data_IF_113961677443
#
_entry.id   IF_113961677443
#
_cell.length_a   1.000
_cell.length_b   1.000
_cell.length_c   1.000
_cell.angle_alpha   90.00
_cell.angle_beta   90.00
_cell.angle_gamma   90.00
#
_symmetry.space_group_name_H-M   'P 1'
#
loop_
_entity.id
_entity.type
_entity.pdbx_description
1 polymer ?
#
# COMPACT_ATOMS: atom_id res chain seq x y z
N UNK A 1 -0.97 14.11 13.84
CA UNK A 1 0.29 14.46 14.11
C UNK A 1 0.55 13.51 12.40
N UNK A 2 0.57 12.44 12.78
CA UNK A 2 1.49 11.37 11.53
C UNK A 2 -1.00 11.30 11.02
N UNK A 3 -1.18 11.22 9.61
CA UNK A 3 -2.78 10.47 9.80
C UNK A 3 -2.55 8.90 8.87
N UNK A 4 -1.04 8.46 8.87
CA UNK A 4 -0.98 7.33 8.27
C UNK A 4 0.37 6.48 8.80
N UNK A 5 1.10 5.59 8.53
CA UNK A 5 1.95 5.43 8.49
C UNK A 5 2.77 4.00 7.35
N UNK A 6 3.39 4.15 6.66
CA UNK A 6 3.68 3.07 5.19
C UNK A 6 4.97 2.13 5.70
N UNK A 7 4.91 0.93 6.09
CA UNK A 7 5.65 0.05 6.32
C UNK A 7 6.39 -1.15 5.75
N UNK A 8 7.00 -0.81 5.05
CA UNK A 8 7.92 -1.87 4.30
C UNK A 8 8.16 -3.16 4.91
N UNK A 9 8.44 -4.43 5.00
CA UNK A 9 9.25 -5.45 5.37
C UNK A 9 9.45 -6.61 4.65
N UNK A 10 10.25 -7.45 4.89
CA UNK A 10 10.78 -8.51 3.82
C UNK A 10 11.25 -10.41 4.97
N UNK A 11 10.58 -11.55 4.36
CA UNK A 11 11.02 -12.52 5.18
C UNK A 11 10.25 -12.35 6.30
N UNK A 12 10.27 -12.66 7.68
CA UNK A 12 9.50 -12.63 8.67
C UNK A 12 9.16 -11.09 9.23
N UNK A 13 8.38 -10.45 8.15
CA UNK A 13 8.19 -9.36 7.95
C UNK A 13 7.45 -8.36 9.31
N UNK A 14 7.85 -8.34 10.60
CA UNK A 14 7.25 -8.08 11.91
C UNK A 14 7.21 -6.55 11.66
N UNK A 15 8.03 -5.40 11.07
CA UNK A 15 7.85 -4.06 11.41
C UNK A 15 6.29 -3.90 11.23
N UNK A 16 5.54 -3.82 10.10
CA UNK A 16 4.17 -3.50 10.00
C UNK A 16 3.05 -3.82 11.48
N UNK A 17 3.26 -5.00 12.28
CA UNK A 17 2.27 -5.68 12.92
C UNK A 17 2.82 -4.66 14.28
N UNK A 18 3.78 -4.92 14.46
CA UNK A 18 4.37 -4.12 15.68
C UNK A 18 4.28 -2.95 15.49
N UNK A 19 4.29 -1.97 15.13
CA UNK A 19 3.96 -0.44 14.73
C UNK A 19 2.62 -0.47 15.00
N UNK A 20 1.52 -1.68 14.22
CA UNK A 20 0.26 -1.41 14.34
C UNK A 20 -0.63 -1.77 15.70
N UNK A 21 0.53 -2.53 16.53
CA UNK A 21 0.13 -2.62 17.92
C UNK A 21 0.71 -2.01 18.74
N UNK A 22 1.55 -0.90 18.95
CA UNK A 22 1.56 0.22 19.34
C UNK A 22 1.41 1.79 19.14
N UNK A 23 0.43 1.79 17.96
CA UNK A 23 -0.12 2.96 17.63
C UNK A 23 -1.68 2.86 17.23
N UNK A 24 -2.71 3.55 17.53
CA UNK A 24 -4.06 4.30 16.79
C UNK A 24 -3.56 4.75 15.40
N UNK A 25 -2.62 5.08 14.78
CA UNK A 25 -2.67 5.36 13.58
C UNK A 25 -2.71 4.16 12.77
N UNK A 26 -3.55 4.36 11.52
CA UNK A 26 -3.43 3.48 10.77
C UNK A 26 -2.00 3.15 9.83
N UNK A 27 -1.80 1.53 9.88
CA UNK A 27 -0.51 1.59 9.57
C UNK A 27 -0.72 0.48 8.02
N UNK A 28 -0.29 0.56 7.12
CA UNK A 28 -0.46 0.24 5.60
C UNK A 28 1.12 -0.28 5.33
N UNK A 29 0.71 -1.91 5.49
CA UNK A 29 1.72 -2.68 5.24
C UNK A 29 2.21 -2.89 3.90
N UNK A 30 3.53 -3.27 3.40
CA UNK A 30 4.18 -2.97 2.01
C UNK A 30 4.96 -4.61 2.10
N UNK A 31 4.79 -5.87 1.60
CA UNK A 31 5.73 -6.74 1.86
C UNK A 31 6.62 -6.80 0.67
N UNK A 32 7.87 -6.66 1.45
CA UNK A 32 8.83 -6.35 0.50
C UNK A 32 9.27 -8.32 0.03
N UNK A 33 9.60 -8.18 -1.39
CA UNK A 33 9.82 -9.71 -2.28
C UNK A 33 11.42 -10.35 -1.43
N UNK A 34 10.84 -11.75 -1.00
CA UNK A 34 12.10 -12.38 -0.54
C UNK A 34 12.71 -13.28 -1.30
N UNK A 35 14.19 -13.31 -1.67
CA UNK A 35 14.99 -14.41 -2.14
C UNK A 35 14.43 -15.61 -2.02
N UNK A 36 13.61 -16.12 -1.92
CA UNK A 36 13.68 -17.29 -2.09
C UNK A 36 12.19 -18.20 -1.55
N UNK A 37 11.01 -16.57 -1.53
CA UNK A 37 9.61 -17.22 -1.56
C UNK A 37 8.64 -16.07 -2.02
N UNK A 38 9.69 -15.55 -3.11
CA UNK A 38 8.94 -13.97 -3.77
C UNK A 38 8.32 -13.67 -3.03
N UNK A 39 8.00 -12.96 -1.77
CA UNK A 39 7.86 -12.39 -0.65
C UNK A 39 6.33 -13.25 -0.16
N UNK A 40 5.94 -14.23 -0.34
CA UNK A 40 4.95 -15.54 0.21
C UNK A 40 5.32 -15.18 1.94
N UNK A 41 6.57 -15.58 2.02
CA UNK A 41 6.93 -15.39 3.76
C UNK A 41 6.73 -13.88 3.77
N UNK A 42 6.97 -12.88 3.67
CA UNK A 42 6.41 -11.18 3.97
C UNK A 42 4.92 -11.28 3.34
N UNK A 43 4.59 -11.74 3.10
CA UNK A 43 3.04 -11.26 3.00
C UNK A 43 2.19 -11.65 3.68
N UNK A 44 2.23 -13.34 4.51
CA UNK A 44 1.72 -13.51 5.08
C UNK A 44 2.15 -13.65 6.34
N UNK A 45 3.67 -12.58 6.73
CA UNK A 45 4.05 -12.11 7.99
C UNK A 45 3.19 -10.77 8.29
N UNK A 46 3.32 -9.96 7.42
CA UNK A 46 2.04 -9.00 7.69
C UNK A 46 0.63 -8.65 7.52
N UNK A 47 -0.30 -9.92 6.51
CA UNK A 47 -1.55 -10.17 6.43
C UNK A 47 -2.22 -10.57 7.23
N UNK A 48 -1.60 -11.71 7.87
CA UNK A 48 -2.83 -12.72 9.03
C UNK A 48 -2.23 -12.23 10.42
N UNK A 49 -2.69 -11.11 11.01
CA UNK A 49 -2.60 -10.39 11.96
C UNK A 49 -4.31 -11.20 12.42
N UNK A 50 -3.93 -11.15 13.47
CA UNK A 50 -4.84 -11.83 14.39
C UNK A 50 -5.90 -10.87 14.92
N UNK A 51 -7.00 -11.16 15.14
CA UNK A 51 -8.00 -10.28 15.30
C UNK A 51 -7.84 -8.85 16.44
N UNK A 52 -7.91 -8.04 16.30
CA UNK A 52 -8.01 -6.75 17.38
C UNK A 52 -6.23 -5.71 16.95
N UNK A 53 -5.80 -6.25 16.05
CA UNK A 53 -4.81 -5.69 15.60
C UNK A 53 -4.64 -5.37 14.33
N UNK A 54 -5.15 -4.60 13.49
CA UNK A 54 -5.31 -4.53 12.20
C UNK A 54 -4.14 -3.98 11.23
N UNK A 55 -4.09 -4.62 10.28
CA UNK A 55 -2.57 -4.08 9.07
C UNK A 55 -3.21 -3.93 7.99
N UNK A 56 -3.67 -3.07 7.41
CA UNK A 56 -3.87 -3.31 5.56
C UNK A 56 -2.85 -3.27 5.27
N UNK A 57 -3.07 -4.61 4.24
CA UNK A 57 -1.61 -4.96 3.59
C UNK A 57 -1.94 -4.99 2.05
N UNK A 58 -1.20 -4.69 1.27
CA UNK A 58 -0.96 -4.21 -0.35
C UNK A 58 -0.31 -5.55 -0.95
N UNK A 59 -0.32 -5.29 -1.99
CA UNK A 59 0.48 -6.52 -2.87
C UNK A 59 2.42 -6.27 -2.73
N UNK A 60 2.84 -7.48 -3.41
CA UNK A 60 4.37 -7.28 -2.71
C UNK A 60 4.83 -6.79 -3.71
N UNK A 61 6.14 -5.54 -3.35
CA UNK A 61 6.76 -4.84 -4.23
C UNK A 61 6.33 -3.53 -4.24
N UNK A 62 7.14 -3.30 -5.51
CA UNK A 62 6.94 -1.52 -6.49
C UNK A 62 5.13 -1.51 -6.04
N UNK A 63 4.35 -2.57 -6.51
CA UNK A 63 2.68 -2.37 -7.07
C UNK A 63 2.10 -1.68 -5.60
N UNK A 64 2.96 -2.58 -4.22
CA UNK A 64 1.96 -2.20 -3.23
C UNK A 64 2.68 -1.04 -2.07
N UNK A 65 3.62 -0.95 -2.53
CA UNK A 65 4.28 0.34 -2.27
C UNK A 65 3.36 1.53 -2.81
N UNK A 66 3.18 1.72 -3.90
CA UNK A 66 2.41 2.57 -4.44
C UNK A 66 1.25 2.72 -3.89
N UNK A 67 0.50 1.57 -4.21
CA UNK A 67 -1.22 1.34 -3.96
C UNK A 67 -1.32 2.05 -1.97
N UNK A 68 -0.20 0.98 -1.54
CA UNK A 68 -0.42 2.06 0.19
C UNK A 68 -0.03 3.78 -0.14
N UNK A 69 0.93 4.10 -0.77
CA UNK A 69 0.67 5.88 -0.90
C UNK A 69 -0.26 5.99 -1.52
N UNK A 70 -0.98 5.68 -2.27
CA UNK A 70 -2.43 6.20 -3.21
C UNK A 70 -3.45 5.70 -1.68
N UNK A 71 -3.30 5.20 -0.67
CA UNK A 71 -4.37 4.56 -0.11
C UNK A 71 -4.45 5.45 1.26
N UNK A 72 -3.10 5.74 1.56
CA UNK A 72 -3.05 7.03 2.50
C UNK A 72 -3.30 8.46 1.60
N UNK A 73 -3.19 8.79 0.72
CA UNK A 73 -3.88 10.05 0.15
C UNK A 73 -5.11 10.09 -0.14
N UNK A 74 -6.17 8.40 -0.76
CA UNK A 74 -7.30 8.43 0.08
C UNK A 74 -7.85 8.56 1.11
N UNK A 75 -7.27 8.42 2.05
CA UNK A 75 -7.56 8.19 3.16
C UNK A 75 -8.07 10.06 3.48
N UNK A 76 -7.09 11.00 2.67
CA UNK A 76 -6.43 11.96 3.72
C UNK A 76 -7.55 12.95 3.12
N UNK A 77 -8.13 12.24 1.43
CA UNK A 77 -8.54 13.54 0.43
C UNK A 77 -10.42 13.46 1.15
N UNK A 78 -10.58 12.59 1.89
CA UNK A 78 -12.34 12.98 2.66
C UNK A 78 -12.12 13.59 3.89
N UNK A 79 -11.12 14.16 3.94
CA UNK A 79 -11.31 15.94 4.53
C UNK A 79 -10.12 17.15 3.66
N UNK A 80 -9.36 17.00 2.70
CA UNK A 80 -8.74 17.82 1.76
C UNK A 80 -9.06 18.00 0.54
N UNK A 81 -9.99 18.65 0.20
CA UNK A 81 -10.61 18.75 -1.37
C UNK A 81 -9.62 19.06 -2.53
N UNK A 82 -8.61 19.61 -1.89
CA UNK A 82 -6.94 19.52 -2.78
C UNK A 82 -6.77 18.27 -3.46
N UNK A 83 -6.34 17.56 -2.53
CA UNK A 83 -5.80 16.39 -2.19
C UNK A 83 -7.15 15.05 -3.29
N UNK A 84 -8.20 15.08 -2.77
CA UNK A 84 -9.85 15.34 -3.43
C UNK A 84 -9.43 15.17 -5.05
N UNK A 85 -9.11 16.35 -5.23
CA UNK A 85 -9.40 17.02 -6.87
C UNK A 85 -7.85 16.09 -7.48
N UNK A 86 -6.59 16.23 -6.19
CA UNK A 86 -5.32 15.79 -7.28
C UNK A 86 -5.51 14.26 -7.53
N UNK A 87 -6.56 13.58 -6.67
CA UNK A 87 -6.27 12.02 -6.59
C UNK A 87 -7.10 11.43 -7.61
N UNK A 88 -8.38 11.97 -8.07
CA UNK A 88 -9.12 12.18 -9.30
C UNK A 88 -8.42 12.62 -10.62
N UNK A 89 -7.71 13.55 -10.57
CA UNK A 89 -6.87 14.15 -11.49
C UNK A 89 -5.96 12.66 -11.93
N UNK A 90 -5.09 12.37 -10.82
CA UNK A 90 -4.18 10.99 -11.21
C UNK A 90 -4.79 9.63 -11.78
N UNK A 91 -6.34 9.61 -11.38
CA UNK A 91 -7.10 8.26 -12.14
C UNK A 91 -7.76 8.80 -12.98
N UNK A 92 -7.99 9.73 -13.40
CA UNK A 92 -8.55 10.54 -14.91
C UNK A 92 -7.19 9.94 -15.90
N UNK A 93 -6.05 10.21 -15.65
CA UNK A 93 -4.30 10.55 -16.20
C UNK A 93 -4.47 9.18 -16.88
N UNK A 94 -4.56 8.21 -15.06
CA UNK A 94 -4.02 6.67 -15.27
C UNK A 94 -5.09 6.03 -16.30
N UNK A 95 -6.34 6.10 -16.63
CA UNK A 95 -7.56 5.73 -17.33
C UNK A 95 -7.34 6.57 -18.67
N UNK A 96 -6.71 7.66 -19.11
CA UNK A 96 -6.22 8.06 -20.39
C UNK A 96 -5.30 7.10 -21.01
N UNK A 97 -4.04 7.27 -20.29
CA UNK A 97 -3.06 6.21 -20.93
C UNK A 97 -3.26 5.09 -20.99
N UNK A 98 -3.53 3.97 -20.22
CA UNK A 98 -4.42 3.03 -20.53
C UNK A 98 -5.46 3.02 -22.40
N UNK A 99 -6.23 3.77 -22.43
CA UNK A 99 -7.21 3.75 -23.38
C UNK A 99 -6.53 4.17 -24.72
N UNK A 100 -5.05 4.95 -24.36
CA UNK A 100 -4.41 5.49 -25.44
C UNK A 100 -3.31 4.53 -25.80
N UNK A 101 -3.17 3.60 -25.13
CA UNK A 101 -1.97 2.25 -25.28
C UNK A 101 -2.29 1.56 -26.47
N UNK A 102 -0.81 1.56 -27.29
CA UNK A 102 -1.05 0.55 -28.55
C UNK A 102 -0.18 -0.72 -28.01
N UNK A 103 -0.88 -1.58 -29.05
CA UNK A 103 0.43 -2.81 -28.89
C UNK A 103 1.76 -2.66 -29.33
N UNK A 104 2.38 -3.60 -29.08
CA UNK A 104 3.73 -3.38 -29.38
C UNK A 104 3.92 -4.72 -30.81
N UNK A 105 4.35 -4.14 -32.20
CA UNK A 105 4.36 -4.62 -33.61
C UNK A 105 4.71 -6.14 -33.31
N UNK A 106 4.08 -7.01 -34.24
CA UNK A 106 4.54 -8.39 -33.74
C UNK A 106 5.83 -8.91 -34.10
#
# INVERSE_FOLDING_TARGET
>A
GLRAIVAGAGGAAHLPGMLSAKTLVPVLGVPVPSRHLAGNDSLLSIVQMPAGVPTATFAIGEAGATNAALFAVAMLALDDPRLASALAAYRAERRQQAASSTLPPE
#
